data_IF_834009806146
#
_entry.id   IF_834009806146
#
_cell.length_a   1.000
_cell.length_b   1.000
_cell.length_c   1.000
_cell.angle_alpha   90.00
_cell.angle_beta   90.00
_cell.angle_gamma   90.00
#
_symmetry.space_group_name_H-M   'P 1'
#
loop_
_entity.id
_entity.type
_entity.pdbx_description
1 polymer ?
#
# COMPACT_ATOMS: atom_id res chain seq x y z
N UNK A 1 70.37 60.54 -1.88
CA UNK A 1 69.78 59.38 -2.91
C UNK A 1 68.61 59.17 -1.83
N UNK A 2 68.67 59.07 -0.60
CA UNK A 2 67.31 58.47 -0.16
C UNK A 2 65.26 58.95 -0.15
N UNK A 3 65.71 60.29 -0.50
CA UNK A 3 64.41 61.23 -0.36
C UNK A 3 63.69 60.81 -1.75
N UNK A 4 64.09 60.13 -2.90
CA UNK A 4 64.08 60.12 -4.04
C UNK A 4 63.46 58.50 -4.36
N UNK A 5 63.96 57.67 -3.03
CA UNK A 5 63.42 56.49 -3.31
C UNK A 5 62.53 56.09 -1.97
N UNK A 6 62.13 57.18 -1.23
CA UNK A 6 61.17 57.29 -0.04
C UNK A 6 60.30 57.72 -0.92
N UNK A 7 59.93 58.76 -1.49
CA UNK A 7 58.82 58.65 -2.42
C UNK A 7 58.27 57.90 -3.62
N UNK A 8 59.54 57.06 -4.03
CA UNK A 8 58.43 55.95 -4.85
C UNK A 8 58.03 54.84 -3.92
N UNK A 9 58.48 54.62 -3.14
CA UNK A 9 57.90 53.57 -1.91
C UNK A 9 56.29 54.37 -1.99
N UNK A 10 56.22 55.69 -1.07
CA UNK A 10 54.72 55.76 -0.79
C UNK A 10 54.57 56.22 -1.44
N UNK A 11 54.61 56.51 -3.30
CA UNK A 11 53.25 56.50 -4.00
C UNK A 11 53.09 54.97 -4.88
N UNK A 12 53.92 53.90 -4.31
CA UNK A 12 53.62 52.92 -4.57
C UNK A 12 52.88 52.10 -3.95
N UNK A 13 52.81 52.37 -2.83
CA UNK A 13 52.08 52.04 -1.52
C UNK A 13 50.48 52.60 -1.40
N UNK A 14 50.59 53.79 -1.74
CA UNK A 14 49.12 54.83 -2.58
C UNK A 14 48.73 54.01 -3.55
N UNK A 15 48.92 54.01 -4.06
CA UNK A 15 48.58 52.99 -5.38
C UNK A 15 48.54 51.43 -5.86
N UNK A 16 49.03 50.89 -4.55
CA UNK A 16 48.35 49.48 -4.13
C UNK A 16 47.16 49.52 -3.42
N UNK A 17 47.26 50.17 -2.83
CA UNK A 17 46.27 50.94 -1.70
C UNK A 17 44.99 51.18 -2.62
N UNK A 18 45.00 51.99 -3.26
CA UNK A 18 43.99 52.40 -4.13
C UNK A 18 43.15 51.28 -5.07
N UNK A 19 43.93 50.17 -5.52
CA UNK A 19 43.59 49.33 -6.21
C UNK A 19 43.40 48.45 -5.28
N UNK A 20 43.72 48.15 -4.17
CA UNK A 20 43.36 47.11 -3.75
C UNK A 20 41.49 47.55 -2.56
N UNK A 21 41.55 49.16 -2.30
CA UNK A 21 40.26 49.65 -1.96
C UNK A 21 39.22 49.17 -3.06
N UNK A 22 39.36 49.62 -4.38
CA UNK A 22 38.34 49.24 -5.97
C UNK A 22 38.16 48.06 -6.03
N UNK A 23 39.04 47.00 -5.37
CA UNK A 23 39.03 45.43 -5.30
C UNK A 23 37.92 45.22 -4.21
N UNK A 24 38.61 45.69 -3.28
CA UNK A 24 37.31 45.61 -1.91
C UNK A 24 35.93 46.06 -2.08
N UNK A 25 35.86 46.98 -2.98
CA UNK A 25 34.46 47.70 -2.96
C UNK A 25 33.71 46.91 -3.90
N UNK A 26 34.85 46.66 -5.16
CA UNK A 26 34.01 45.10 -6.36
C UNK A 26 33.54 44.05 -5.66
N UNK A 27 34.69 43.40 -4.66
CA UNK A 27 33.98 42.60 -4.29
C UNK A 27 32.97 42.48 -3.42
N UNK A 28 33.20 43.41 -2.31
CA UNK A 28 31.88 43.68 -1.42
C UNK A 28 30.46 43.97 -2.11
N UNK A 29 30.49 44.79 -3.53
CA UNK A 29 29.22 45.00 -4.21
C UNK A 29 29.04 43.42 -4.99
N UNK A 30 29.78 43.03 -5.37
CA UNK A 30 29.48 41.63 -5.84
C UNK A 30 28.73 40.58 -5.11
N UNK A 31 29.25 40.49 -3.58
CA UNK A 31 28.67 39.84 -2.70
C UNK A 31 27.16 40.40 -2.17
N UNK A 32 27.15 41.49 -2.13
CA UNK A 32 25.52 41.89 -1.53
C UNK A 32 24.89 41.43 -3.09
N UNK A 33 25.45 41.35 -4.65
CA UNK A 33 24.21 41.07 -5.68
C UNK A 33 24.18 39.94 -6.03
N UNK A 34 25.17 38.93 -5.05
CA UNK A 34 25.03 37.52 -5.13
C UNK A 34 23.97 37.04 -3.46
N UNK A 35 24.28 37.56 -2.93
CA UNK A 35 23.21 37.73 -1.74
C UNK A 35 21.80 37.89 -2.13
N UNK A 36 21.50 38.88 -2.62
CA UNK A 36 20.09 39.19 -3.32
C UNK A 36 19.26 38.47 -4.35
N UNK A 37 20.53 37.96 -5.03
CA UNK A 37 19.98 37.03 -5.82
C UNK A 37 20.07 35.50 -5.22
N UNK A 38 20.05 35.13 -4.27
CA UNK A 38 20.31 34.18 -3.61
C UNK A 38 18.91 34.08 -2.88
N UNK A 39 18.55 34.95 -2.07
CA UNK A 39 17.62 35.50 -1.51
C UNK A 39 16.25 35.55 -2.38
N UNK A 40 16.59 36.02 -3.36
CA UNK A 40 15.44 35.78 -4.72
C UNK A 40 15.08 34.89 -4.87
N UNK A 41 15.89 33.75 -4.98
CA UNK A 41 15.72 32.19 -5.36
C UNK A 41 15.08 31.71 -4.21
N UNK A 42 15.70 31.94 -3.21
CA UNK A 42 15.55 31.07 -2.16
C UNK A 42 13.73 31.62 -1.69
N UNK A 43 13.39 32.41 -1.91
CA UNK A 43 11.98 32.90 -1.98
C UNK A 43 10.95 32.14 -2.83
N UNK A 44 11.81 32.58 -4.42
CA UNK A 44 10.74 31.96 -5.24
C UNK A 44 11.08 30.02 -4.60
N UNK A 45 11.78 29.62 -4.44
CA UNK A 45 11.76 28.27 -3.98
C UNK A 45 11.10 27.73 -3.07
N UNK A 46 10.55 28.44 -1.48
CA UNK A 46 10.22 28.73 -0.39
C UNK A 46 8.40 28.49 -1.06
N UNK A 47 8.26 29.74 -1.93
CA UNK A 47 6.84 29.62 -2.73
C UNK A 47 6.63 28.26 -3.26
N UNK A 48 7.24 27.87 -4.08
CA UNK A 48 6.96 26.78 -4.57
C UNK A 48 7.12 25.56 -3.98
N UNK A 49 7.55 25.34 -2.84
CA UNK A 49 7.31 24.23 -2.14
C UNK A 49 5.68 24.20 -1.23
N UNK A 50 5.80 25.95 -0.72
CA UNK A 50 4.84 26.02 -0.12
C UNK A 50 3.25 25.32 -1.05
N UNK A 51 3.30 25.61 -2.54
CA UNK A 51 2.27 25.35 -3.32
C UNK A 51 2.07 24.15 -3.29
N UNK A 52 3.50 23.42 -3.51
CA UNK A 52 3.59 21.62 -3.49
C UNK A 52 2.68 21.45 -2.91
N UNK A 53 3.13 21.47 -1.16
CA UNK A 53 1.92 21.00 -0.01
C UNK A 53 0.76 21.69 0.08
N UNK A 54 0.14 22.50 -0.55
CA UNK A 54 -0.96 23.36 -0.48
C UNK A 54 -1.96 22.33 -1.44
N UNK A 55 -1.24 22.06 -2.44
CA UNK A 55 -1.82 21.31 -3.78
C UNK A 55 -1.96 19.63 -2.94
N UNK A 56 -0.92 19.34 -2.71
CA UNK A 56 -1.16 18.01 -1.92
C UNK A 56 -2.01 17.77 -0.95
N UNK A 57 -2.22 18.68 0.35
CA UNK A 57 -3.47 19.02 0.45
C UNK A 57 -4.80 19.04 0.12
N UNK A 58 -4.58 19.78 -1.12
CA UNK A 58 -6.20 19.46 -1.60
C UNK A 58 -6.63 18.33 -1.92
N UNK A 59 -5.74 17.84 -2.84
CA UNK A 59 -5.78 16.21 -3.20
C UNK A 59 -6.23 15.35 -2.34
N UNK A 60 -5.35 15.27 -1.03
CA UNK A 60 -5.62 15.03 0.05
C UNK A 60 -6.77 14.72 0.84
N UNK A 61 -7.60 15.89 0.99
CA UNK A 61 -8.91 16.30 1.39
C UNK A 61 -9.98 15.93 -0.15
N UNK A 62 -9.83 16.18 -1.09
CA UNK A 62 -10.31 16.47 -2.23
C UNK A 62 -9.87 15.11 -3.48
N UNK A 63 -9.66 13.97 -3.30
CA UNK A 63 -8.92 12.71 -4.15
C UNK A 63 -9.63 13.21 -5.78
N UNK A 64 -10.23 13.76 -6.01
CA UNK A 64 -10.61 14.38 -8.01
C UNK A 64 -10.08 15.33 -7.92
N UNK A 65 -9.88 16.57 -7.06
CA UNK A 65 -9.40 18.01 -7.29
C UNK A 65 -8.09 17.40 -8.23
N UNK A 66 -8.36 18.73 -9.29
CA UNK A 66 -7.71 18.31 -10.81
C UNK A 66 -6.88 19.97 -11.19
N UNK A 67 -8.14 20.84 -10.23
CA UNK A 67 -7.71 22.31 -10.88
C UNK A 67 -6.53 23.09 -10.85
N UNK A 68 -5.64 22.96 -10.05
CA UNK A 68 -4.24 23.80 -9.52
C UNK A 68 -4.89 24.68 -8.97
N UNK A 69 -3.68 26.07 -9.32
CA UNK A 69 -4.19 27.06 -8.54
C UNK A 69 -3.03 28.20 -10.07
N UNK A 70 -3.32 28.97 -10.44
CA UNK A 70 -3.34 29.73 -11.58
C UNK A 70 -3.07 31.53 -11.04
N UNK A 71 -1.26 31.66 -11.14
CA UNK A 71 -0.72 32.99 -10.71
C UNK A 71 -1.37 33.49 -9.41
N UNK A 72 -1.23 32.84 -8.40
CA UNK A 72 -2.05 33.36 -6.85
C UNK A 72 -0.92 34.18 -6.14
N UNK A 73 -1.20 35.84 -5.75
CA UNK A 73 0.13 36.19 -4.90
C UNK A 73 0.04 35.46 -3.81
N UNK A 74 1.68 35.38 -3.62
CA UNK A 74 1.83 34.38 -2.20
C UNK A 74 3.58 35.19 -1.48
N UNK A 75 3.26 35.33 -0.19
CA UNK A 75 4.82 36.00 -0.04
C UNK A 75 5.58 36.63 -0.98
N UNK A 76 4.67 37.57 -1.58
CA UNK A 76 5.09 38.77 -2.47
C UNK A 76 6.02 38.00 -3.99
N UNK A 77 5.56 37.56 -4.21
CA UNK A 77 5.43 36.82 -5.76
C UNK A 77 4.33 35.90 -6.16
N UNK A 78 4.11 35.00 -7.11
CA UNK A 78 3.27 34.25 -7.59
C UNK A 78 3.54 33.13 -7.75
N UNK A 79 2.57 32.35 -7.44
CA UNK A 79 2.61 30.48 -7.32
C UNK A 79 1.00 30.54 -7.78
N UNK A 80 2.26 29.39 -8.91
CA UNK A 80 1.38 28.64 -9.94
C UNK A 80 1.33 26.76 -9.59
N UNK A 81 0.70 26.30 -9.79
CA UNK A 81 0.13 24.90 -9.40
C UNK A 81 -0.71 23.94 -10.70
N UNK A 82 0.07 23.27 -11.26
CA UNK A 82 -0.69 22.25 -12.09
C UNK A 82 -0.81 21.12 -11.70
N UNK A 83 -2.06 20.36 -12.20
CA UNK A 83 -1.59 19.04 -11.84
C UNK A 83 -2.07 18.11 -12.82
N UNK A 84 -1.44 16.92 -13.16
CA UNK A 84 -1.32 16.45 -14.81
C UNK A 84 -1.31 14.87 -14.39
N UNK A 85 -2.43 14.47 -14.85
CA UNK A 85 -2.16 12.63 -15.09
C UNK A 85 -1.86 12.07 -15.93
N UNK A 86 -0.61 11.52 -15.37
CA UNK A 86 0.70 11.08 -15.90
C UNK A 86 0.23 9.43 -16.78
N UNK A 87 -0.51 8.85 -15.60
CA UNK A 87 -0.73 7.15 -15.99
C UNK A 87 -2.31 7.30 -15.42
N UNK A 88 -3.41 6.84 -16.64
CA UNK A 88 -4.75 6.87 -16.29
C UNK A 88 -5.02 5.32 -15.62
N UNK A 89 -4.26 4.55 -15.85
CA UNK A 89 -4.59 3.06 -15.76
C UNK A 89 -3.84 2.41 -14.44
N UNK A 90 -2.84 3.30 -13.67
CA UNK A 90 -2.57 3.28 -12.53
C UNK A 90 -2.43 4.10 -11.52
N UNK A 91 -3.53 5.66 -12.11
CA UNK A 91 -3.76 6.58 -11.45
C UNK A 91 -2.44 7.59 -10.59
N UNK A 92 -1.37 7.62 -11.65
CA UNK A 92 -0.53 8.83 -11.17
C UNK A 92 -0.94 9.49 -11.66
N UNK A 93 -0.25 11.01 -10.49
CA UNK A 93 -0.65 11.86 -10.87
C UNK A 93 0.99 13.01 -10.42
N UNK A 94 0.97 14.17 -11.35
CA UNK A 94 2.23 15.01 -11.46
C UNK A 94 1.58 16.12 -10.72
N UNK A 95 2.21 16.57 -9.66
CA UNK A 95 2.04 18.26 -9.49
C UNK A 95 3.60 18.89 -9.56
N UNK A 96 2.97 19.87 -10.55
CA UNK A 96 4.37 20.91 -10.57
C UNK A 96 3.89 22.25 -10.15
N UNK A 97 4.86 22.78 -9.18
CA UNK A 97 4.62 24.02 -8.71
C UNK A 97 5.45 24.48 -9.04
N UNK A 98 5.33 26.29 -9.52
CA UNK A 98 6.19 26.71 -9.77
C UNK A 98 6.02 28.17 -8.89
N UNK A 99 7.04 28.71 -8.32
CA UNK A 99 7.16 29.96 -7.32
C UNK A 99 7.99 30.96 -8.35
N UNK A 100 7.35 32.03 -8.46
CA UNK A 100 8.40 33.32 -9.09
C UNK A 100 8.14 34.44 -7.68
N UNK A 101 9.41 34.79 -8.08
CA UNK A 101 9.65 36.31 -7.04
C UNK A 101 10.80 36.98 -8.01
N UNK A 102 10.31 38.39 -8.56
CA UNK A 102 11.04 39.37 -9.11
C UNK A 102 12.26 38.78 -9.70
N UNK A 103 11.45 37.92 -10.70
CA UNK A 103 11.94 37.37 -12.20
C UNK A 103 13.00 36.23 -12.28
N UNK A 104 13.11 35.67 -11.07
CA UNK A 104 13.50 34.43 -10.73
C UNK A 104 12.27 33.83 -10.60
N UNK A 105 11.81 32.33 -10.89
CA UNK A 105 11.35 31.18 -11.00
C UNK A 105 12.40 29.79 -10.55
N UNK A 106 11.49 29.31 -9.65
CA UNK A 106 11.54 27.68 -8.87
C UNK A 106 10.67 27.24 -9.13
N UNK A 107 10.81 25.31 -9.47
CA UNK A 107 9.82 24.82 -10.20
C UNK A 107 10.23 23.45 -8.96
N UNK A 108 8.91 22.83 -8.64
CA UNK A 108 8.87 21.82 -7.88
C UNK A 108 8.14 20.58 -8.69
N UNK A 109 8.65 19.47 -8.45
CA UNK A 109 7.72 18.03 -9.18
C UNK A 109 7.63 17.28 -7.93
N UNK A 110 6.60 16.80 -7.84
CA UNK A 110 5.90 15.90 -7.04
C UNK A 110 4.95 15.13 -7.93
N UNK A 111 5.44 13.64 -7.29
CA UNK A 111 4.34 12.46 -7.79
C UNK A 111 3.68 11.56 -6.87
N UNK A 112 2.50 12.06 -7.26
CA UNK A 112 1.49 11.13 -6.26
C UNK A 112 0.96 10.05 -6.64
N UNK A 113 0.30 8.86 -6.54
CA UNK A 113 -0.34 7.56 -6.19
C UNK A 113 -1.08 7.40 -5.62
N UNK A 114 -2.12 6.64 -6.03
CA UNK A 114 -3.79 5.95 -5.21
C UNK A 114 -2.67 5.10 -4.22
N UNK A 115 -3.13 5.11 -2.78
CA UNK A 115 -2.37 4.37 -1.50
C UNK A 115 -3.70 3.65 -1.87
N UNK A 116 -3.19 1.91 -1.72
CA UNK A 116 -3.97 0.92 -2.27
C UNK A 116 -3.78 0.09 -0.47
N UNK A 117 -4.78 -0.40 -0.43
CA UNK A 117 -5.00 -1.58 1.21
C UNK A 117 -3.84 -2.95 0.96
N UNK A 118 -3.21 -2.85 -0.27
CA UNK A 118 -1.93 -4.02 -0.36
C UNK A 118 -1.11 -3.51 0.30
N UNK A 119 -0.65 -2.57 1.07
CA UNK A 119 0.40 -1.72 1.45
C UNK A 119 -0.01 -1.97 2.98
N UNK A 120 -0.64 -2.85 3.13
CA UNK A 120 -0.95 -3.57 4.89
C UNK A 120 -0.31 -4.90 4.83
N UNK A 121 0.19 -5.18 5.38
CA UNK A 121 0.77 -6.64 5.71
C UNK A 121 -0.96 -6.97 6.65
N UNK A 122 -1.16 -6.69 7.41
CA UNK A 122 -2.33 -6.97 7.96
C UNK A 122 -3.40 -5.52 8.38
N UNK A 123 -4.75 -5.61 7.37
CA UNK A 123 -5.71 -4.35 7.93
C UNK A 123 -7.37 -5.45 8.29
N UNK A 124 -7.88 -4.54 9.77
CA UNK A 124 -9.05 -5.00 9.94
C UNK A 124 -9.75 -4.32 10.40
N UNK A 125 -11.13 -4.06 9.87
CA UNK A 125 -11.95 -3.17 10.47
C UNK A 125 -12.78 -3.19 12.21
N UNK A 126 -12.55 -4.19 12.20
CA UNK A 126 -12.97 -5.14 13.16
C UNK A 126 -12.59 -6.34 13.70
N UNK A 127 -12.13 -6.64 14.99
CA UNK A 127 -10.86 -8.11 15.34
C UNK A 127 -12.07 -9.12 15.90
N UNK A 128 -13.49 -8.46 15.52
CA UNK A 128 -14.28 -9.39 15.43
C UNK A 128 -15.02 -10.44 14.39
N UNK A 129 -15.63 -11.94 14.49
CA UNK A 129 -15.71 -12.61 13.31
C UNK A 129 -17.21 -12.04 12.25
N UNK A 130 -18.31 -11.31 13.28
CA UNK A 130 -19.38 -10.91 13.24
C UNK A 130 -19.95 -9.90 13.95
N UNK A 131 -21.18 -8.75 13.21
CA UNK A 131 -21.26 -8.05 13.89
C UNK A 131 -21.95 -8.53 15.47
N UNK A 132 -22.51 -9.44 15.24
CA UNK A 132 -22.95 -10.16 16.78
C UNK A 132 -22.16 -11.05 17.28
N UNK A 133 -21.42 -10.96 17.34
CA UNK A 133 -19.91 -11.93 17.77
C UNK A 133 -19.58 -11.72 18.94
N UNK A 134 -19.72 -11.69 20.15
CA UNK A 134 -19.00 -11.20 21.35
C UNK A 134 -17.43 -12.37 21.66
N UNK A 135 -17.15 -13.40 20.76
CA UNK A 135 -16.06 -13.79 21.02
C UNK A 135 -14.37 -13.05 20.46
N UNK A 136 -13.81 -12.64 21.22
CA UNK A 136 -12.62 -12.27 21.26
C UNK A 136 -11.50 -13.22 20.15
N UNK A 137 -10.80 -12.57 19.31
CA UNK A 137 -10.16 -13.74 18.39
C UNK A 137 -8.55 -12.35 18.45
N UNK A 138 -7.95 -13.50 19.64
CA UNK A 138 -6.25 -13.30 20.10
C UNK A 138 -5.70 -13.76 19.49
N UNK A 139 -4.66 -12.28 19.00
CA UNK A 139 -3.10 -12.87 18.61
C UNK A 139 -2.35 -13.40 19.63
N UNK A 140 -1.67 -14.31 19.63
CA UNK A 140 -0.94 -15.09 20.29
C UNK A 140 0.51 -14.99 20.05
N UNK A 141 1.59 -15.81 20.99
CA UNK A 141 2.77 -15.57 21.45
C UNK A 141 3.73 -16.36 20.09
N UNK A 142 2.63 -17.25 19.38
CA UNK A 142 3.36 -18.00 17.93
C UNK A 142 3.11 -17.47 16.94
N UNK A 143 2.10 -15.93 16.78
CA UNK A 143 1.99 -14.95 15.81
C UNK A 143 2.33 -14.34 15.06
N UNK A 144 2.70 -14.31 14.14
CA UNK A 144 3.84 -13.14 13.71
C UNK A 144 3.42 -12.57 12.52
N UNK A 145 3.54 -11.30 12.77
CA UNK A 145 3.42 -10.18 11.17
C UNK A 145 4.24 -9.09 11.17
N UNK A 146 5.03 -9.89 9.84
CA UNK A 146 6.45 -8.72 9.24
C UNK A 146 5.78 -7.42 8.28
N UNK A 147 5.74 -6.82 8.46
CA UNK A 147 5.31 -5.10 7.68
C UNK A 147 4.47 -4.46 8.33
N UNK A 148 3.77 -3.76 7.39
CA UNK A 148 2.79 -2.41 8.18
C UNK A 148 1.45 -3.34 8.29
N UNK A 149 0.89 -3.23 9.66
CA UNK A 149 -0.51 -3.48 10.69
C UNK A 149 -1.15 -2.38 10.57
N UNK A 150 -2.51 -2.31 10.33
CA UNK A 150 -4.11 -1.91 10.83
C UNK A 150 -5.12 -2.01 11.39
N UNK A 151 -5.65 -1.51 12.45
CA UNK A 151 -6.64 -1.96 12.87
C UNK A 151 -7.60 -0.67 13.42
N UNK A 152 -8.73 -0.92 12.79
CA UNK A 152 -9.58 0.33 12.95
C UNK A 152 -10.38 -0.31 14.38
N UNK A 153 -10.06 -1.03 14.68
CA UNK A 153 -10.76 -1.86 16.46
C UNK A 153 -9.31 -1.89 17.49
N UNK A 154 -9.78 -2.31 18.79
CA UNK A 154 -8.66 -2.60 19.92
C UNK A 154 -7.61 -4.10 19.03
N UNK A 155 -6.98 -4.11 19.45
CA UNK A 155 -5.52 -5.12 19.40
C UNK A 155 -5.34 -6.12 20.43
N UNK A 156 -6.57 -6.82 20.31
CA UNK A 156 -6.34 -8.23 20.83
C UNK A 156 -4.91 -9.16 20.99
N UNK A 157 -4.30 -9.40 22.45
CA UNK A 157 -3.17 -9.83 22.37
C UNK A 157 -3.09 -10.89 23.66
N UNK A 158 -2.15 -11.73 23.49
CA UNK A 158 -1.98 -12.82 24.61
C UNK A 158 -0.74 -13.76 24.52
N UNK A 159 0.27 -13.74 25.47
CA UNK A 159 1.13 -14.43 25.31
C UNK A 159 2.44 -13.67 24.70
N UNK A 160 2.35 -12.19 24.44
CA UNK A 160 3.33 -11.76 23.30
C UNK A 160 3.90 -11.87 21.76
N UNK A 161 2.46 -11.95 20.87
CA UNK A 161 2.60 -11.80 19.90
C UNK A 161 3.53 -10.50 19.45
N UNK A 162 3.99 -10.80 18.21
CA UNK A 162 4.97 -10.09 17.18
C UNK A 162 4.57 -9.44 16.43
N UNK A 163 4.63 -8.03 16.53
CA UNK A 163 4.90 -7.31 15.12
C UNK A 163 5.59 -6.24 14.54
N UNK A 164 6.34 -6.69 13.57
CA UNK A 164 7.51 -6.17 13.13
C UNK A 164 7.52 -5.16 11.73
N UNK A 165 7.20 -4.41 12.62
CA UNK A 165 6.59 -2.81 11.41
C UNK A 165 5.86 -2.07 11.87
N UNK A 166 5.45 -1.03 11.22
CA UNK A 166 4.37 0.17 11.50
C UNK A 166 3.53 -0.20 11.87
N UNK A 167 2.94 -0.09 12.61
CA UNK A 167 1.48 -0.19 13.36
C UNK A 167 0.69 0.89 13.56
N UNK A 168 -0.51 0.73 13.40
CA UNK A 168 -1.72 2.07 13.01
C UNK A 168 -2.54 1.41 13.47
N UNK A 169 -3.46 2.28 14.71
CA UNK A 169 -5.00 1.69 14.75
C UNK A 169 -6.06 3.17 15.00
N UNK A 170 -7.10 2.77 14.52
CA UNK A 170 -8.28 4.09 15.19
C UNK A 170 -8.61 4.03 16.92
N UNK A 171 -9.08 3.12 17.26
CA UNK A 171 -9.42 2.92 18.72
C UNK A 171 -8.21 3.21 20.02
N UNK A 172 -7.01 2.85 19.05
CA UNK A 172 -5.88 2.83 19.97
C UNK A 172 -5.12 1.86 20.89
N UNK A 173 -6.44 1.28 21.43
CA UNK A 173 -6.04 0.65 22.67
C UNK A 173 -5.57 -0.92 22.55
N UNK A 174 -4.98 -1.51 23.19
CA UNK A 174 -4.35 -2.83 23.29
C UNK A 174 -5.11 -3.56 24.46
N UNK A 175 -5.41 -4.83 24.13
CA UNK A 175 -6.33 -5.61 24.98
C UNK A 175 -5.64 -7.02 25.24
N UNK A 176 -5.28 -7.27 26.64
CA UNK A 176 -4.86 -8.26 27.41
C UNK A 176 -5.43 -9.02 27.78
N UNK A 177 -5.18 -10.54 27.72
CA UNK A 177 -6.07 -11.73 27.92
C UNK A 177 -6.29 -12.03 29.10
N UNK A 178 -4.88 -11.69 29.58
CA UNK A 178 -5.06 -12.07 31.14
C UNK A 178 -4.49 -10.30 31.69
N UNK A 179 -3.14 -10.14 31.50
CA UNK A 179 -2.38 -8.60 31.77
C UNK A 179 -1.22 -8.38 31.20
N UNK A 180 -1.02 -7.02 31.12
CA UNK A 180 -0.17 -6.47 30.23
C UNK A 180 1.45 -7.31 30.93
N UNK A 181 1.46 -7.76 31.41
CA UNK A 181 3.18 -8.47 31.64
C UNK A 181 3.34 -9.54 31.03
N UNK A 182 2.03 -10.73 31.04
CA UNK A 182 1.89 -11.42 29.82
C UNK A 182 1.53 -11.50 28.77
N UNK A 183 1.06 -10.67 28.29
CA UNK A 183 0.30 -10.57 26.79
C UNK A 183 0.64 -8.96 26.14
N UNK A 184 1.73 -8.43 26.84
CA UNK A 184 2.25 -7.68 25.78
C UNK A 184 2.51 -7.30 24.56
N UNK A 185 2.47 -7.53 23.32
CA UNK A 185 2.84 -7.14 21.76
C UNK A 185 4.20 -7.07 21.65
N UNK A 186 5.18 -7.41 21.31
CA UNK A 186 6.55 -7.31 21.07
C UNK A 186 6.63 -6.00 19.51
N UNK A 187 6.44 -5.27 19.63
CA UNK A 187 6.18 -3.52 18.57
C UNK A 187 7.88 -3.18 18.75
N UNK A 188 8.54 -3.77 16.73
CA UNK A 188 9.41 -3.30 16.96
C UNK A 188 9.29 -1.87 15.98
N UNK A 189 8.26 -1.58 15.12
CA UNK A 189 8.08 -0.44 14.37
C UNK A 189 7.07 0.84 15.77
N UNK A 190 6.95 2.13 14.98
CA UNK A 190 6.36 3.36 14.80
C UNK A 190 4.96 2.74 15.55
N UNK A 191 4.38 2.88 16.74
CA UNK A 191 2.84 2.67 16.69
C UNK A 191 2.55 4.33 17.08
N UNK A 192 1.23 4.19 16.24
CA UNK A 192 0.57 5.52 15.69
C UNK A 192 -1.01 5.51 15.83
N UNK A 193 -1.64 5.87 17.11
CA UNK A 193 -2.81 5.75 17.10
C UNK A 193 -3.86 6.88 16.97
N UNK A 194 -4.99 6.65 16.11
CA UNK A 194 -6.32 7.52 15.81
C UNK A 194 -6.44 7.68 14.84
N UNK A 195 -5.53 6.78 13.55
CA UNK A 195 -5.61 6.84 12.40
C UNK A 195 -6.78 6.08 11.91
N UNK A 196 -7.51 7.00 11.25
CA UNK A 196 -8.79 5.99 10.26
C UNK A 196 -9.09 5.45 8.99
N UNK A 197 -8.82 5.17 8.19
CA UNK A 197 -8.66 4.10 6.98
C UNK A 197 -10.35 3.29 7.39
N UNK A 198 -11.00 3.83 6.41
CA UNK A 198 -12.12 2.84 6.20
C UNK A 198 -12.22 2.04 5.07
N UNK A 199 -12.68 1.17 5.17
CA UNK A 199 -12.65 -0.31 3.81
C UNK A 199 -14.12 1.19 3.27
N UNK A 200 -13.53 0.55 1.68
CA UNK A 200 -14.61 1.09 0.68
C UNK A 200 -15.56 0.17 0.23
N UNK A 201 -16.87 0.82 0.63
CA UNK A 201 -18.27 -0.09 0.32
C UNK A 201 -18.61 -0.19 -0.83
N UNK A 202 -17.71 -0.47 -2.09
CA UNK A 202 -18.18 -0.41 -3.49
C UNK A 202 -16.92 -1.18 -4.24
N UNK A 203 -15.89 -2.17 -3.63
CA UNK A 203 -14.93 -2.29 -4.01
C UNK A 203 -14.68 -3.34 -4.89
N UNK A 204 -15.82 -3.87 -5.05
CA UNK A 204 -15.87 -5.30 -5.94
C UNK A 204 -16.85 -4.77 -6.94
N UNK A 205 -17.98 -3.96 -6.81
CA UNK A 205 -19.27 -3.53 -7.87
C UNK A 205 -18.47 -3.18 -8.76
N UNK A 206 -16.93 -2.12 -8.92
CA UNK A 206 -16.42 -1.53 -9.65
C UNK A 206 -15.39 -2.73 -10.36
N UNK A 207 -15.03 -3.57 -10.33
CA UNK A 207 -14.18 -4.86 -10.95
C UNK A 207 -14.95 -5.03 -12.59
N UNK A 208 -16.45 -4.95 -11.84
CA UNK A 208 -17.35 -5.32 -13.65
C UNK A 208 -17.15 -5.00 -14.38
N UNK A 209 -17.13 -3.46 -14.69
CA UNK A 209 -17.18 -2.97 -15.64
C UNK A 209 -15.63 -2.98 -16.02
N UNK A 210 -14.49 -3.14 -15.24
CA UNK A 210 -13.09 -3.53 -15.64
C UNK A 210 -12.59 -4.92 -16.17
N UNK A 211 -13.65 -6.07 -16.10
CA UNK A 211 -13.91 -7.15 -16.37
C UNK A 211 -14.59 -7.14 -17.88
N UNK A 212 -15.45 -6.30 -18.06
CA UNK A 212 -16.25 -6.67 -19.36
C UNK A 212 -15.04 -5.32 -20.26
N UNK A 213 -14.08 -4.79 -19.97
CA UNK A 213 -12.84 -4.06 -20.37
C UNK A 213 -11.75 -4.64 -20.46
N UNK A 214 -11.61 -5.86 -21.33
CA UNK A 214 -10.44 -6.85 -21.56
C UNK A 214 -9.78 -7.37 -20.42
N UNK A 215 -10.89 -7.86 -19.42
CA UNK A 215 -10.79 -9.12 -18.84
C UNK A 215 -11.14 -10.31 -18.69
N UNK A 216 -10.80 -11.20 -17.91
CA UNK A 216 -11.24 -12.44 -17.98
C UNK A 216 -12.94 -12.51 -16.62
N UNK A 217 -14.19 -12.61 -17.48
CA UNK A 217 -15.22 -12.54 -16.89
C UNK A 217 -16.06 -14.34 -16.77
N UNK A 218 -16.15 -14.23 -15.95
CA UNK A 218 -17.09 -15.55 -15.38
C UNK A 218 -18.51 -15.32 -15.01
N UNK A 219 -19.42 -15.88 -15.61
CA UNK A 219 -20.81 -15.80 -14.77
C UNK A 219 -21.57 -16.69 -15.33
N UNK A 220 -23.22 -17.21 -15.05
CA UNK A 220 -24.19 -17.87 -15.19
C UNK A 220 -23.67 -19.49 -14.49
N UNK A 221 -23.05 -19.33 -13.66
CA UNK A 221 -22.76 -21.14 -13.19
C UNK A 221 -22.64 -20.42 -11.42
N UNK A 222 -22.92 -21.48 -10.60
CA UNK A 222 -22.88 -21.47 -9.22
C UNK A 222 -21.22 -21.41 -8.81
N UNK A 223 -20.77 -22.60 -8.88
CA UNK A 223 -18.86 -22.39 -8.32
C UNK A 223 -18.27 -22.82 -9.88
N UNK A 224 -16.95 -21.61 -9.24
CA UNK A 224 -15.50 -21.67 -10.48
C UNK A 224 -14.59 -22.24 -9.52
N UNK A 225 -13.85 -23.40 -10.33
CA UNK A 225 -13.24 -24.05 -9.92
C UNK A 225 -11.75 -23.59 -10.81
N UNK A 226 -10.87 -23.04 -10.12
CA UNK A 226 -9.76 -22.60 -10.75
C UNK A 226 -8.36 -23.10 -10.22
N UNK A 227 -7.53 -23.59 -11.66
CA UNK A 227 -5.93 -23.76 -11.05
C UNK A 227 -5.01 -23.06 -12.10
N UNK A 228 -3.91 -22.01 -11.17
CA UNK A 228 -3.04 -21.45 -11.74
C UNK A 228 -2.10 -22.40 -12.40
N UNK A 229 -1.64 -22.44 -13.61
CA UNK A 229 -0.48 -23.05 -13.87
C UNK A 229 0.12 -22.15 -15.02
N UNK A 230 0.76 -21.51 -13.94
CA UNK A 230 2.07 -20.46 -14.70
C UNK A 230 1.36 -19.36 -15.39
N UNK A 231 1.12 -19.49 -16.21
CA UNK A 231 0.73 -18.41 -17.56
C UNK A 231 -0.72 -18.69 -18.07
N UNK A 232 -0.79 -20.12 -17.49
CA UNK A 232 -2.70 -20.91 -18.28
C UNK A 232 -3.38 -20.66 -16.88
N UNK A 233 -4.41 -20.68 -17.13
CA UNK A 233 -5.64 -21.03 -16.01
C UNK A 233 -6.66 -22.05 -16.64
N UNK A 234 -6.48 -22.82 -15.17
CA UNK A 234 -7.43 -23.83 -15.73
C UNK A 234 -8.74 -23.70 -15.09
N UNK A 235 -9.78 -23.98 -15.93
CA UNK A 235 -11.29 -23.76 -14.89
C UNK A 235 -12.27 -24.54 -15.69
N UNK A 236 -13.15 -24.87 -14.65
CA UNK A 236 -14.63 -25.85 -14.51
C UNK A 236 -15.00 -25.54 -13.97
N UNK A 237 -16.58 -25.70 -14.13
CA UNK A 237 -18.09 -25.10 -13.40
C UNK A 237 -18.42 -26.70 -12.40
N UNK A 238 -17.72 -27.46 -12.93
CA UNK A 238 -18.75 -28.83 -11.83
C UNK A 238 -17.29 -30.06 -11.17
N UNK A 239 -17.36 -30.80 -10.08
CA UNK A 239 -16.44 -30.94 -9.69
C UNK A 239 -15.72 -32.07 -10.77
N UNK A 240 -16.70 -33.23 -10.70
CA UNK A 240 -16.30 -34.26 -12.32
C UNK A 240 -16.10 -33.52 -13.58
N UNK A 241 -16.08 -32.89 -14.00
CA UNK A 241 -15.70 -32.08 -15.61
C UNK A 241 -14.42 -31.97 -15.48
N UNK A 242 -13.75 -31.71 -16.75
CA UNK A 242 -12.54 -31.91 -17.31
C UNK A 242 -12.10 -30.53 -17.50
N UNK A 243 -10.93 -30.17 -17.21
CA UNK A 243 -10.53 -28.62 -16.82
C UNK A 243 -10.26 -28.07 -18.36
N UNK A 244 -10.77 -27.20 -18.49
CA UNK A 244 -10.91 -25.99 -19.60
C UNK A 244 -9.28 -25.40 -19.55
N UNK A 245 -8.48 -25.14 -20.37
CA UNK A 245 -7.33 -24.15 -19.99
C UNK A 245 -7.25 -23.17 -21.16
N UNK A 246 -6.96 -21.68 -20.58
CA UNK A 246 -6.71 -20.42 -21.52
C UNK A 246 -5.18 -19.78 -20.48
N UNK A 247 -4.87 -19.14 -21.84
CA UNK A 247 -3.50 -18.31 -21.97
C UNK A 247 -3.96 -17.11 -20.72
N UNK A 248 -3.58 -16.72 -20.08
CA UNK A 248 -4.21 -15.68 -19.76
C UNK A 248 -3.61 -14.23 -19.98
N UNK A 249 -2.26 -13.95 -20.12
CA UNK A 249 -1.58 -12.95 -21.10
C UNK A 249 -2.55 -12.68 -21.98
N UNK A 250 -3.64 -13.64 -23.06
CA UNK A 250 -4.54 -13.56 -24.05
C UNK A 250 -6.14 -12.84 -23.70
N UNK A 251 -6.57 -13.80 -23.07
CA UNK A 251 -7.61 -13.57 -22.40
C UNK A 251 -7.82 -12.46 -21.02
N UNK A 252 -7.09 -12.17 -20.26
CA UNK A 252 -7.53 -10.90 -19.23
C UNK A 252 -5.95 -10.50 -19.66
N UNK A 253 -5.52 -9.66 -20.71
CA UNK A 253 -4.72 -8.41 -20.95
C UNK A 253 -4.85 -7.72 -20.16
N UNK A 254 -5.91 -6.79 -19.11
CA UNK A 254 -5.80 -6.13 -18.23
C UNK A 254 -5.20 -7.15 -17.17
N UNK A 255 -4.92 -8.12 -17.10
CA UNK A 255 -4.84 -8.58 -15.32
C UNK A 255 -6.16 -9.23 -14.42
N UNK A 256 -6.87 -8.87 -14.59
CA UNK A 256 -8.71 -9.02 -14.45
C UNK A 256 -9.20 -10.22 -14.29
N UNK A 257 -9.56 -11.19 -13.58
CA UNK A 257 -10.29 -12.50 -13.72
C UNK A 257 -11.41 -12.24 -12.53
N UNK A 258 -12.59 -12.22 -13.26
CA UNK A 258 -13.33 -11.42 -12.65
C UNK A 258 -14.62 -13.02 -12.41
N UNK A 259 -15.53 -13.40 -11.33
CA UNK A 259 -16.44 -14.19 -11.54
C UNK A 259 -17.70 -13.84 -10.33
N UNK A 260 -18.67 -13.45 -10.99
CA UNK A 260 -19.68 -12.50 -11.13
C UNK A 260 -20.82 -13.86 -10.76
N UNK A 261 -21.07 -13.41 -9.25
CA UNK A 261 -22.11 -14.16 -8.42
C UNK A 261 -22.14 -15.28 -8.39
N UNK A 262 -20.44 -16.08 -8.01
CA UNK A 262 -20.04 -17.37 -8.37
C UNK A 262 -19.66 -17.43 -6.60
N UNK A 263 -19.12 -18.95 -6.56
CA UNK A 263 -18.05 -19.18 -5.42
C UNK A 263 -16.99 -19.57 -6.22
N UNK A 264 -16.00 -19.59 -5.95
CA UNK A 264 -15.00 -19.26 -6.55
C UNK A 264 -13.45 -20.55 -5.58
N UNK A 265 -12.82 -21.78 -6.10
CA UNK A 265 -12.31 -22.54 -5.41
C UNK A 265 -10.72 -22.74 -6.28
N UNK A 266 -10.16 -21.86 -5.23
CA UNK A 266 -8.74 -21.58 -6.09
C UNK A 266 -7.14 -22.35 -5.19
N UNK A 267 -6.70 -22.96 -6.25
CA UNK A 267 -5.29 -23.02 -6.05
C UNK A 267 -4.04 -22.65 -7.09
N UNK A 268 -2.84 -23.10 -6.96
CA UNK A 268 -2.04 -23.53 -7.89
C UNK A 268 -0.56 -22.46 -7.96
N UNK A 269 -0.17 -22.46 -8.85
CA UNK A 269 0.93 -21.33 -9.25
C UNK A 269 0.51 -20.21 -9.99
N UNK A 270 1.23 -18.78 -9.95
CA UNK A 270 0.67 -17.72 -11.15
C UNK A 270 2.26 -17.15 -11.47
N UNK A 271 1.69 -16.80 -12.97
CA UNK A 271 3.00 -16.18 -13.84
C UNK A 271 2.89 -14.82 -14.29
N UNK A 272 3.28 -13.97 -13.99
CA UNK A 272 2.69 -12.68 -13.90
C UNK A 272 1.81 -11.64 -12.72
N UNK A 273 1.08 -10.64 -13.38
CA UNK A 273 0.05 -9.94 -12.29
C UNK A 273 -1.16 -10.05 -12.88
N UNK A 274 -2.09 -10.12 -11.66
CA UNK A 274 -3.30 -10.54 -12.06
C UNK A 274 -4.10 -10.29 -10.62
N UNK A 275 -5.53 -10.50 -10.71
CA UNK A 275 -6.15 -10.03 -9.28
C UNK A 275 -7.19 -10.96 -9.91
N UNK A 276 -7.78 -11.96 -8.93
CA UNK A 276 -9.19 -12.78 -9.07
C UNK A 276 -10.29 -11.88 -8.13
N UNK A 277 -11.07 -11.26 -8.90
CA UNK A 277 -12.37 -10.89 -8.14
C UNK A 277 -13.82 -11.42 -8.24
N UNK A 278 -14.65 -11.94 -6.76
CA UNK A 278 -15.34 -12.72 -6.60
C UNK A 278 -16.79 -11.81 -6.43
N UNK A 279 -17.85 -11.82 -6.62
CA UNK A 279 -18.85 -10.79 -6.51
C UNK A 279 -20.38 -11.76 -5.68
N UNK A 280 -20.85 -10.98 -5.67
CA UNK A 280 -22.71 -12.13 -4.87
C UNK A 280 -23.28 -10.60 -5.57
N UNK A 281 -24.67 -11.02 -6.25
CA UNK A 281 -25.73 -10.51 -6.72
C UNK A 281 -26.43 -10.52 -5.83
N UNK A 282 -26.11 -10.69 -4.35
CA UNK A 282 -27.42 -11.14 -3.56
C UNK A 282 -26.46 -10.69 -1.73
N UNK A 283 -27.79 -10.27 -1.10
CA UNK A 283 -27.08 -9.95 0.34
C UNK A 283 -26.69 -11.51 0.99
N UNK A 284 -26.59 -12.72 0.38
CA UNK A 284 -26.46 -13.91 1.26
C UNK A 284 -24.95 -14.39 0.77
N UNK A 285 -23.95 -14.25 1.52
CA UNK A 285 -22.94 -15.03 1.61
C UNK A 285 -22.63 -16.32 0.93
N UNK A 286 -23.97 -16.67 0.71
CA UNK A 286 -23.28 -18.26 0.06
C UNK A 286 -22.34 -18.09 -1.41
N UNK A 287 -22.60 -16.57 -2.02
CA UNK A 287 -22.06 -16.40 -3.43
C UNK A 287 -20.68 -15.24 -3.15
N UNK A 288 -19.64 -14.57 -3.81
CA UNK A 288 -19.10 -13.74 -3.34
C UNK A 288 -18.03 -14.38 -2.45
N UNK A 289 -17.73 -15.48 -2.30
CA UNK A 289 -16.66 -16.30 -1.41
C UNK A 289 -15.54 -16.93 -1.96
N UNK A 290 -14.52 -17.12 -2.13
CA UNK A 290 -13.63 -17.58 -2.76
C UNK A 290 -13.04 -18.54 -1.98
N UNK A 291 -12.37 -20.14 -1.57
CA UNK A 291 -11.82 -21.02 -1.54
C UNK A 291 -10.72 -21.25 -1.42
N UNK A 292 -9.84 -21.17 -0.93
CA UNK A 292 -8.45 -21.48 -1.10
C UNK A 292 -8.22 -23.22 -0.79
N UNK A 293 -8.04 -23.79 -1.84
CA UNK A 293 -8.49 -25.70 -1.72
C UNK A 293 -6.94 -25.94 -1.62
N UNK A 294 -5.88 -25.60 -1.75
CA UNK A 294 -4.28 -25.88 -1.71
C UNK A 294 -3.29 -24.42 -1.75
N UNK A 295 -2.37 -24.75 -1.68
CA UNK A 295 -1.69 -23.63 -1.99
C UNK A 295 -1.33 -22.59 -3.18
N UNK A 296 -1.52 -21.21 -3.13
CA UNK A 296 -1.65 -20.26 -3.96
C UNK A 296 -0.06 -19.79 -4.04
N UNK A 297 0.65 -20.16 -4.90
CA UNK A 297 2.33 -19.87 -5.12
C UNK A 297 2.61 -18.54 -6.39
N UNK A 298 3.73 -17.71 -6.00
CA UNK A 298 4.38 -17.58 -7.50
C UNK A 298 5.09 -18.26 -8.08
N UNK A 299 5.32 -18.11 -9.22
CA UNK A 299 6.47 -18.98 -10.20
C UNK A 299 8.04 -18.85 -10.00
N UNK A 300 8.05 -17.55 -9.51
CA UNK A 300 9.28 -17.20 -9.11
C UNK A 300 9.05 -16.61 -7.81
N UNK A 301 9.89 -16.90 -6.09
CA UNK A 301 9.32 -16.59 -5.12
C UNK A 301 10.34 -15.33 -4.76
N UNK A 302 9.81 -14.13 -4.87
CA UNK A 302 10.15 -12.89 -4.69
C UNK A 302 11.43 -12.61 -3.06
N UNK A 303 11.09 -13.19 -2.57
CA UNK A 303 11.89 -13.22 -1.29
C UNK A 303 12.88 -13.93 -1.38
N UNK A 304 13.53 -14.99 -2.43
CA UNK A 304 14.79 -16.10 -3.20
C UNK A 304 15.23 -14.87 -4.30
N UNK A 305 14.50 -14.64 -5.45
CA UNK A 305 14.69 -13.94 -6.62
C UNK A 305 14.16 -12.45 -6.60
N UNK A 306 14.88 -11.68 -6.26
CA UNK A 306 14.10 -10.14 -6.59
C UNK A 306 13.66 -9.28 -7.73
N UNK A 307 14.39 -10.23 -8.81
CA UNK A 307 13.73 -10.51 -10.36
C UNK A 307 12.28 -10.76 -10.64
N UNK A 308 11.54 -11.28 -9.61
CA UNK A 308 10.19 -11.62 -9.63
C UNK A 308 9.54 -10.82 -9.97
N UNK A 309 8.60 -10.36 -11.07
CA UNK A 309 7.48 -9.98 -11.12
C UNK A 309 6.43 -10.61 -11.16
N UNK A 310 6.02 -11.66 -10.49
CA UNK A 310 5.02 -12.07 -10.36
C UNK A 310 4.26 -11.68 -9.17
N UNK A 311 2.91 -10.85 -9.33
CA UNK A 311 2.08 -10.39 -8.27
C UNK A 311 0.77 -10.78 -8.04
N UNK A 312 -0.01 -11.10 -7.10
CA UNK A 312 -1.82 -11.85 -7.29
C UNK A 312 -2.54 -11.33 -6.10
N UNK A 313 -3.57 -10.41 -6.50
CA UNK A 313 -4.37 -10.21 -5.62
C UNK A 313 -5.73 -10.93 -5.53
N UNK A 314 -6.39 -10.60 -4.56
CA UNK A 314 -7.66 -12.41 -4.02
C UNK A 314 -8.65 -11.30 -3.63
N UNK A 315 -9.64 -10.60 -4.27
CA UNK A 315 -10.82 -9.80 -4.25
C UNK A 315 -12.08 -10.85 -4.02
N UNK A 316 -12.54 -10.61 -1.86
CA UNK A 316 -14.34 -11.43 -1.79
C UNK A 316 -14.86 -10.55 -2.05
N UNK A 317 -16.15 -10.40 -2.34
CA UNK A 317 -16.70 -9.62 -1.77
C UNK A 317 -17.50 -10.17 -0.19
N UNK A 318 -17.75 -11.01 -0.23
CA UNK A 318 -17.74 -11.90 1.45
C UNK A 318 -16.98 -12.37 1.75
N UNK A 319 -16.49 -14.06 1.82
CA UNK A 319 -15.58 -14.54 2.60
C UNK A 319 -13.78 -14.72 1.78
N UNK A 320 -13.33 -15.12 2.05
CA UNK A 320 -11.71 -16.19 1.44
C UNK A 320 -11.85 -17.28 2.90
N UNK A 321 -12.04 -18.09 2.55
CA UNK A 321 -11.69 -19.72 3.45
C UNK A 321 -10.60 -20.38 2.76
N UNK A 322 -9.75 -20.64 3.88
CA UNK A 322 -9.01 -22.05 4.18
C UNK A 322 -9.62 -23.30 3.93
N UNK A 323 -9.96 -24.19 3.03
CA UNK A 323 -11.03 -25.16 2.86
C UNK A 323 -10.15 -25.90 3.86
N UNK A 324 -11.04 -26.95 4.88
CA UNK A 324 -10.22 -28.60 5.41
C UNK A 324 -10.51 -29.26 4.50
N UNK A 325 -9.33 -29.45 4.18
CA UNK A 325 -8.85 -30.56 3.37
C UNK A 325 -7.63 -31.19 3.63
N UNK A 326 -7.51 -32.57 2.59
CA UNK A 326 -6.04 -32.97 2.69
C UNK A 326 -4.99 -32.10 2.56
N UNK A 327 -4.63 -31.79 1.57
CA UNK A 327 -3.65 -30.73 0.67
C UNK A 327 -3.44 -29.41 2.19
N UNK A 328 -4.48 -29.14 2.66
CA UNK A 328 -4.69 -28.07 3.99
C UNK A 328 -4.20 -28.31 5.07
N UNK A 329 -4.11 -29.69 5.63
CA UNK A 329 -3.75 -30.43 7.07
C UNK A 329 -2.43 -30.15 7.31
N UNK A 330 -1.67 -29.94 6.50
CA UNK A 330 -0.05 -29.64 6.97
C UNK A 330 0.13 -28.53 6.42
N UNK A 331 0.13 -27.22 6.88
CA UNK A 331 0.56 -25.50 6.22
C UNK A 331 -0.25 -25.44 5.30
N UNK A 332 -0.34 -24.33 5.02
CA UNK A 332 -0.42 -23.33 3.64
C UNK A 332 0.00 -22.51 2.99
N UNK A 333 0.81 -22.29 1.96
CA UNK A 333 1.76 -21.14 1.29
C UNK A 333 0.87 -20.58 0.57
N UNK A 334 0.07 -19.18 0.98
CA UNK A 334 -0.58 -18.02 0.05
C UNK A 334 0.72 -16.81 0.02
N UNK A 335 0.81 -16.83 -1.52
CA UNK A 335 1.86 -15.93 -2.34
C UNK A 335 0.32 -14.78 -2.68
N UNK A 336 0.20 -13.72 -1.98
CA UNK A 336 -1.19 -13.14 -2.74
C UNK A 336 -1.45 -11.51 -1.71
N UNK A 337 -2.00 -10.56 -2.02
CA UNK A 337 -2.36 -9.53 -1.23
C UNK A 337 -4.05 -10.07 -1.37
N UNK A 338 -4.48 -9.97 -0.16
CA UNK A 338 -6.11 -10.79 -0.20
C UNK A 338 -7.25 -9.80 0.71
N UNK A 339 -7.95 -9.61 -0.01
CA UNK A 339 -9.31 -8.39 0.26
C UNK A 339 -10.61 -9.09 0.19
N UNK A 340 -11.11 -8.38 1.38
CA UNK A 340 -12.36 -9.12 1.74
C UNK A 340 -13.73 -7.61 1.86
N UNK A 341 -14.24 -7.46 1.05
CA UNK A 341 -15.31 -6.08 1.60
C UNK A 341 -15.97 -6.56 2.61
N UNK A 342 -16.86 -7.28 2.56
CA UNK A 342 -18.01 -7.19 3.43
C UNK A 342 -17.86 -8.41 5.15
N UNK A 343 -16.88 -9.19 4.74
CA UNK A 343 -16.46 -10.28 5.94
C UNK A 343 -14.91 -10.20 5.93
N UNK A 344 -14.62 -11.68 5.82
CA UNK A 344 -12.82 -11.78 6.08
C UNK A 344 -12.47 -13.03 5.27
N UNK A 345 -10.96 -13.60 6.08
CA UNK A 345 -10.33 -14.46 5.88
C UNK A 345 -10.45 -15.07 7.00
N UNK A 346 -9.92 -16.51 6.47
CA UNK A 346 -10.39 -16.95 7.80
C UNK A 346 -10.14 -19.08 7.63
N UNK A 347 -9.54 -20.27 8.72
CA UNK A 347 -10.16 -20.96 8.24
C UNK A 347 -11.33 -21.49 8.36
N UNK A 348 -11.75 -22.25 7.49
CA UNK A 348 -13.12 -23.36 7.64
C UNK A 348 -13.25 -24.08 8.64
N UNK A 349 -14.15 -23.87 9.79
CA UNK A 349 -14.23 -25.44 10.89
C UNK A 349 -13.26 -25.01 11.71
N UNK A 350 -12.40 -24.10 11.83
CA UNK A 350 -11.39 -23.64 12.54
C UNK A 350 -11.30 -23.91 14.30
N UNK A 351 -12.32 -24.08 14.59
CA UNK A 351 -12.41 -25.05 16.34
C UNK A 351 -12.46 -26.54 16.27
N UNK A 352 -13.12 -26.91 15.02
CA UNK A 352 -12.86 -28.58 15.28
C UNK A 352 -11.90 -28.83 14.07
N UNK A 353 -11.24 -29.04 12.85
CA UNK A 353 -10.47 -29.05 12.28
C UNK A 353 -9.09 -29.28 13.04
N UNK A 354 -7.95 -30.46 13.21
CA UNK A 354 -7.30 -30.97 13.59
C UNK A 354 -5.85 -29.54 13.46
N UNK A 355 -5.05 -29.78 14.46
CA UNK A 355 -4.32 -28.81 13.89
C UNK A 355 -3.12 -29.04 12.73
N UNK A 356 -3.53 -27.48 12.17
CA UNK A 356 -3.16 -27.93 10.78
C UNK A 356 -1.65 -27.01 10.02
N UNK A 357 -0.66 -26.93 11.35
CA UNK A 357 0.00 -26.16 11.21
C UNK A 357 0.08 -24.84 10.68
N UNK A 358 0.97 -23.74 9.96
CA UNK A 358 1.24 -22.53 9.98
C UNK A 358 0.42 -21.96 8.08
N UNK A 359 -0.22 -20.57 8.64
CA UNK A 359 -0.64 -19.89 7.58
C UNK A 359 0.97 -19.22 7.11
N UNK A 360 1.63 -19.45 5.50
CA UNK A 360 2.34 -19.01 5.61
C UNK A 360 2.08 -17.70 4.37
N UNK A 361 1.96 -16.66 4.46
CA UNK A 361 1.69 -15.64 3.52
C UNK A 361 2.31 -15.01 3.25
N UNK A 362 2.80 -14.43 2.65
CA UNK A 362 3.84 -13.61 1.45
C UNK A 362 2.69 -13.02 0.71
N UNK A 363 2.53 -11.40 1.03
CA UNK A 363 1.55 -10.36 1.02
C UNK A 363 1.01 -9.61 1.86
N UNK A 364 -0.51 -9.48 1.76
CA UNK A 364 -1.44 -8.98 2.92
C UNK A 364 -2.46 -9.47 2.99
N UNK A 365 -3.28 -9.23 3.91
CA UNK A 365 -5.03 -9.65 4.80
C UNK A 365 -5.30 -8.50 4.94
N UNK A 366 -6.66 -7.64 3.76
CA UNK A 366 -7.56 -6.73 4.26
C UNK A 366 -8.85 -7.28 4.31
N UNK A 367 -9.60 -7.00 5.42
CA UNK A 367 -10.62 -7.78 5.69
C UNK A 367 -11.75 -6.47 7.04
N UNK A 368 -12.73 -6.27 6.46
CA UNK A 368 -13.83 -6.14 6.89
C UNK A 368 -14.42 -6.44 8.65
N UNK A 369 -14.36 -7.70 8.53
CA UNK A 369 -14.21 -8.36 10.10
C UNK A 369 -13.18 -9.86 10.01
N UNK A 370 -12.63 -9.80 11.06
CA UNK A 370 -11.74 -10.70 11.00
C UNK A 370 -12.08 -11.98 11.45
N UNK A 371 -11.70 -12.95 10.83
CA UNK A 371 -12.04 -14.44 10.93
C UNK A 371 -11.24 -15.31 11.51
N UNK A 372 -11.46 -16.24 12.55
CA UNK A 372 -10.22 -17.16 13.35
C UNK A 372 -9.95 -18.24 12.28
N UNK A 373 -8.67 -18.79 12.40
CA UNK A 373 -8.04 -19.41 11.75
C UNK A 373 -7.06 -20.26 12.93
N UNK A 374 -7.91 -20.25 13.67
CA UNK A 374 -7.60 -21.62 14.85
C UNK A 374 -8.36 -21.33 16.11
N UNK A 375 -7.81 -22.40 17.08
CA UNK A 375 -7.71 -22.16 18.69
C UNK A 375 -6.58 -22.56 19.69
N UNK A 376 -6.37 -21.86 20.81
CA UNK A 376 -5.00 -22.34 21.60
C UNK A 376 -5.41 -22.05 22.79
N UNK A 377 -5.18 -23.15 23.40
CA UNK A 377 -4.68 -23.12 24.85
C UNK A 377 -3.03 -23.08 25.68
N UNK A 378 -3.02 -22.53 27.09
CA UNK A 378 -1.78 -22.31 27.45
C UNK A 378 -0.70 -22.06 26.48
N UNK A 379 -0.76 -21.08 26.05
CA UNK A 379 0.06 -20.96 24.42
C UNK A 379 0.42 -21.75 23.10
N UNK A 380 -0.47 -23.49 23.56
CA UNK A 380 -0.43 -24.35 22.66
C UNK A 380 -1.52 -24.10 21.63
N UNK A 381 -1.54 -24.52 20.38
CA UNK A 381 -2.49 -24.53 19.35
C UNK A 381 -3.19 -25.69 19.70
N UNK A 382 -4.53 -25.80 19.79
CA UNK A 382 -5.54 -27.02 19.37
C UNK A 382 -6.05 -26.96 18.55
N UNK A 383 -6.71 -26.63 17.28
CA UNK A 383 -7.06 -26.64 16.28
C UNK A 383 -6.83 -25.95 15.24
N UNK A 384 -6.45 -25.86 14.10
CA UNK A 384 -6.72 -24.86 12.95
C UNK A 384 -5.12 -23.89 12.95
N UNK A 385 -4.56 -23.07 12.61
CA UNK A 385 -3.15 -22.44 11.82
C UNK A 385 -3.44 -21.62 12.95
N UNK A 386 -1.81 -21.60 13.16
CA UNK A 386 -0.67 -20.99 13.60
C UNK A 386 -0.71 -19.30 12.32
N UNK A 387 -0.51 -18.07 12.56
CA UNK A 387 -0.32 -16.74 12.03
C UNK A 387 1.43 -16.79 11.66
N UNK A 388 1.40 -16.89 10.25
CA UNK A 388 3.09 -16.01 9.69
C UNK A 388 3.04 -15.30 8.29
N UNK A 389 2.77 -14.25 8.69
CA UNK A 389 2.54 -13.22 8.11
C UNK A 389 3.24 -12.37 7.44
N UNK A 390 3.68 -12.44 6.12
CA UNK A 390 5.23 -11.81 5.76
C UNK A 390 4.32 -10.63 4.68
N UNK A 391 4.77 -9.54 5.07
CA UNK A 391 4.88 -8.74 3.98
C UNK A 391 6.11 -8.68 2.86
N UNK A 392 5.07 -8.67 1.82
CA UNK A 392 5.40 -8.55 0.29
C UNK A 392 6.05 -7.03 0.06
N UNK A 393 6.96 -6.65 0.25
CA UNK A 393 7.46 -5.16 0.39
C UNK A 393 7.31 -4.31 -0.86
N UNK A 394 7.32 -5.51 -2.06
CA UNK A 394 7.10 -5.03 -3.20
C UNK A 394 5.71 -4.27 -3.17
N UNK A 395 4.80 -4.52 -2.61
CA UNK A 395 3.12 -4.15 -2.13
C UNK A 395 3.34 -2.51 -1.59
N UNK A 396 4.20 -2.01 -1.12
CA UNK A 396 4.82 -0.52 -0.99
C UNK A 396 4.61 0.22 -2.34
N UNK A 397 4.85 0.08 -3.20
CA UNK A 397 5.51 0.78 -4.80
C UNK A 397 3.89 0.21 -5.98
N UNK A 398 3.88 -1.17 -5.70
CA UNK A 398 3.45 -1.60 -6.78
C UNK A 398 1.86 -2.59 -6.08
N UNK A 399 0.79 -2.25 -6.86
CA UNK A 399 -0.09 -3.01 -6.24
C UNK A 399 -0.41 -4.35 -7.23
N UNK A 400 -1.87 -5.12 -6.80
CA UNK A 400 -2.11 -6.24 -8.45
C UNK A 400 -3.40 -5.42 -9.10
N UNK A 401 -3.23 -5.33 -10.15
CA UNK A 401 -4.21 -4.49 -11.20
C UNK A 401 -5.68 -4.88 -10.30
N UNK A 402 -6.12 -2.98 -10.76
CA UNK A 402 -7.36 -3.22 -9.93
C UNK A 402 -7.73 -3.59 -8.15
N UNK A 403 -6.72 -3.03 -7.37
CA UNK A 403 -6.73 -3.71 -6.08
C UNK A 403 -7.53 -2.70 -5.46
N UNK A 404 -8.23 -2.72 -4.28
CA UNK A 404 -9.03 -1.84 -3.91
C UNK A 404 -7.99 -0.67 -3.23
N UNK A 405 -8.19 0.19 -3.48
CA UNK A 405 -7.66 1.73 -2.98
C UNK A 405 -8.10 2.12 -1.22
N UNK A 406 -7.28 3.15 -1.05
CA UNK A 406 -7.96 3.68 -0.02
C UNK A 406 -8.72 4.60 0.08
N UNK A 407 -8.83 5.09 -0.93
CA UNK A 407 -9.12 6.15 -1.59
C UNK A 407 -8.16 7.67 -0.94
N UNK A 408 -7.39 7.37 -0.91
CA UNK A 408 -6.12 8.33 -0.53
C UNK A 408 -5.32 8.54 -1.66
N UNK A 409 -4.46 9.60 -2.00
CA UNK A 409 -3.17 9.63 -2.58
C UNK A 409 -2.06 9.48 -1.74
N UNK A 410 -0.44 9.27 -2.11
CA UNK A 410 0.34 9.15 -1.16
C UNK A 410 1.53 9.43 -1.96
N UNK A 411 2.37 10.28 -1.42
CA UNK A 411 3.97 11.20 -2.11
C UNK A 411 4.51 9.87 -2.53
N UNK A 412 4.74 9.50 -3.64
CA UNK A 412 6.08 8.65 -4.56
C UNK A 412 7.35 9.25 -4.54
N UNK A 413 7.51 10.32 -5.36
CA UNK A 413 8.63 11.00 -4.94
C UNK A 413 8.87 12.97 -4.97
N UNK A 414 9.54 13.85 -4.78
CA UNK A 414 9.65 14.72 -4.65
C UNK A 414 10.89 15.23 -5.06
N UNK A 415 10.84 16.60 -6.21
CA UNK A 415 12.10 16.43 -6.82
C UNK A 415 11.80 18.40 -6.77
N UNK A 416 12.97 18.83 -6.52
CA UNK A 416 13.43 20.15 -6.20
C UNK A 416 14.46 21.07 -7.13
#
# INVERSE_FOLDING_TARGET
>A
MSGKAILIVVIGFSLTLLAVGQKFGSISNRAVDNYVNYQKETVAHNIAISGANIAANAIYQNPTWNAGYDNIPFQGGYLDVAVNVVDADLGFREIISRGTYFGKTSEIKLRIAPSNFSEYAYYSTYERSSPVSTGIIWWTGKDTVWGPFHTQDKLSCALHPSFLGKHTSHKGAIQYKTNKTTDSPIITGLYEPGKNLEIPTQAVENLEAAADDNGLKFKDHDTLYVVFDKDTLRYKYNYSSKYTAVYLPSAAPNGLIYAKDMVVRLKGTVKGKYTLGCSSSTTSTGKGTIWLDDDIVYNTNPLTNPESTDLFGIIAENYVWITENDPNKDNINIQASVFSEKWGFGAYNYDKRPVSGDINLLGGIQQNYRQPVGTFSGGVIKSGFTKQYRYDWRLAFMSPPFYPGTGGFKIVSWFE
#
